data_IF_638927567171
#
_entry.id   IF_638927567171
#
_cell.length_a   1.000
_cell.length_b   1.000
_cell.length_c   1.000
_cell.angle_alpha   90.00
_cell.angle_beta   90.00
_cell.angle_gamma   90.00
#
_symmetry.space_group_name_H-M   'P 1'
#
loop_
_entity.id
_entity.type
_entity.pdbx_description
1 polymer ?
#
# COMPACT_ATOMS: atom_id res chain seq x y z
N UNK A 1 -22.70 3.97 23.92
CA UNK A 1 -22.38 3.20 23.24
C UNK A 1 -21.51 3.99 22.04
N UNK A 2 -19.80 4.22 22.07
CA UNK A 2 -19.69 5.10 21.15
C UNK A 2 -19.95 5.00 19.92
N UNK A 3 -20.06 6.21 18.88
CA UNK A 3 -20.43 5.80 17.50
C UNK A 3 -19.82 6.30 16.99
N UNK A 4 -19.64 4.64 16.02
CA UNK A 4 -18.28 4.41 15.36
C UNK A 4 -18.09 5.33 14.36
N UNK A 5 -16.95 5.66 13.72
CA UNK A 5 -16.78 6.32 12.88
C UNK A 5 -17.06 5.91 11.32
N UNK A 6 -17.66 6.53 10.73
CA UNK A 6 -18.15 6.05 9.36
C UNK A 6 -17.27 6.37 8.09
N UNK A 7 -16.29 7.33 8.85
CA UNK A 7 -15.13 7.37 7.89
C UNK A 7 -13.79 6.64 7.98
N UNK A 8 -13.11 5.73 6.45
CA UNK A 8 -12.42 5.45 6.53
C UNK A 8 -11.14 6.26 5.58
N UNK A 9 -9.47 5.84 5.80
CA UNK A 9 -8.66 6.06 5.56
C UNK A 9 -8.03 4.98 4.36
N UNK A 10 -8.02 5.40 3.34
CA UNK A 10 -7.29 4.31 2.72
C UNK A 10 -5.92 4.56 1.46
N UNK A 11 -5.16 3.42 1.21
CA UNK A 11 -3.93 3.86 0.39
C UNK A 11 -4.17 2.41 -0.37
N UNK A 12 -3.69 2.15 -2.08
CA UNK A 12 -3.81 1.37 -2.92
C UNK A 12 -2.32 1.08 -3.72
N UNK A 13 -1.47 0.13 -3.54
CA UNK A 13 -0.42 0.55 -4.44
C UNK A 13 0.40 -1.23 -4.49
N UNK A 14 1.35 -1.32 -5.44
CA UNK A 14 2.14 -2.11 -5.91
C UNK A 14 2.91 -2.91 -4.78
N UNK A 15 3.72 -2.16 -4.23
CA UNK A 15 4.56 -1.95 -3.12
C UNK A 15 5.78 -3.14 -3.63
N UNK A 16 6.68 -2.92 -4.46
CA UNK A 16 7.22 -3.94 -5.61
C UNK A 16 8.82 -3.83 -5.33
N UNK A 17 9.51 -3.63 -4.36
CA UNK A 17 8.86 -3.86 -2.92
C UNK A 17 8.62 -2.54 -1.96
N UNK A 18 8.31 -2.93 -0.88
CA UNK A 18 7.56 -2.27 0.24
C UNK A 18 9.19 -1.53 0.30
N UNK A 19 8.93 0.14 0.55
CA UNK A 19 10.47 0.88 0.45
C UNK A 19 9.78 1.60 1.92
N UNK A 20 10.89 2.61 2.66
CA UNK A 20 10.47 3.68 3.79
C UNK A 20 10.08 4.67 3.33
N UNK A 21 10.17 5.26 1.62
CA UNK A 21 9.55 6.18 1.87
C UNK A 21 7.26 5.96 1.64
N UNK A 22 7.28 4.19 1.18
CA UNK A 22 6.11 3.76 1.48
C UNK A 22 5.62 3.79 3.00
N UNK A 23 6.70 3.79 4.20
CA UNK A 23 6.55 3.46 5.70
C UNK A 23 5.81 5.02 5.76
N UNK A 24 7.01 5.78 5.18
CA UNK A 24 6.19 6.95 6.02
C UNK A 24 4.99 7.62 5.56
N UNK A 25 4.44 7.22 4.29
CA UNK A 25 3.22 7.39 3.65
C UNK A 25 2.49 6.72 4.57
N UNK A 26 2.11 5.51 4.84
CA UNK A 26 1.41 4.85 6.00
C UNK A 26 1.86 5.40 7.49
N UNK A 27 2.61 5.52 7.77
CA UNK A 27 2.77 6.81 9.05
C UNK A 27 1.59 8.24 8.86
N UNK A 28 1.75 8.41 7.62
CA UNK A 28 1.28 10.05 7.44
C UNK A 28 -0.70 9.31 7.58
N UNK A 29 -0.56 8.31 6.28
CA UNK A 29 -2.59 7.93 6.57
C UNK A 29 -2.72 7.82 7.99
N UNK A 30 -1.90 6.55 9.00
CA UNK A 30 -2.30 5.99 10.74
C UNK A 30 -2.53 7.69 11.02
N UNK A 31 -1.46 8.55 11.34
CA UNK A 31 -1.51 9.88 11.83
C UNK A 31 -2.98 9.97 11.59
N UNK A 32 -3.45 10.57 10.01
CA UNK A 32 -4.74 11.07 9.79
C UNK A 32 -5.64 10.41 10.35
N UNK A 33 -5.76 9.24 10.17
CA UNK A 33 -7.15 8.32 10.47
C UNK A 33 -7.20 8.23 12.25
N UNK A 34 -5.63 8.14 13.14
CA UNK A 34 -6.38 8.60 14.66
C UNK A 34 -6.58 10.29 15.21
N UNK A 35 -6.15 10.78 14.30
CA UNK A 35 -6.88 12.42 14.77
C UNK A 35 -8.12 12.57 14.45
N UNK A 36 -8.66 11.56 13.57
CA UNK A 36 -9.75 11.77 12.87
C UNK A 36 -11.08 10.86 13.93
N UNK A 37 -9.96 9.35 14.69
CA UNK A 37 -11.13 8.73 15.96
C UNK A 37 -11.15 7.46 14.84
N UNK A 38 -10.53 7.36 13.72
CA UNK A 38 -11.40 6.84 12.21
C UNK A 38 -10.19 5.57 12.20
N UNK A 39 -10.37 4.67 11.32
CA UNK A 39 -9.70 3.16 10.83
C UNK A 39 -9.09 3.84 9.50
N UNK A 40 -8.22 2.64 9.34
CA UNK A 40 -6.99 2.47 7.84
C UNK A 40 -6.72 1.42 7.42
N UNK A 41 -6.94 1.17 5.85
CA UNK A 41 -6.47 0.38 5.41
C UNK A 41 -4.98 0.26 4.06
N UNK A 42 -4.27 -0.68 4.28
CA UNK A 42 -3.63 -0.45 3.27
C UNK A 42 -3.91 -1.45 2.34
N UNK A 43 -4.09 -1.44 1.04
CA UNK A 43 -4.34 -2.59 -0.29
C UNK A 43 -3.03 -2.40 -0.90
N UNK A 44 -2.81 -3.80 -1.59
CA UNK A 44 -1.94 -4.27 -2.10
C UNK A 44 -2.68 -4.86 -3.45
N UNK A 45 -1.99 -4.19 -4.34
CA UNK A 45 -1.91 -5.13 -5.88
C UNK A 45 -1.98 -5.97 -6.15
N UNK A 46 -2.87 -6.89 -7.09
CA UNK A 46 -2.45 -8.35 -7.35
C UNK A 46 -1.53 -8.41 -8.80
N UNK A 47 -0.64 -7.33 -9.15
CA UNK A 47 -0.24 -7.03 -10.14
C UNK A 47 0.77 -8.43 -10.02
N UNK A 48 1.01 -8.97 -10.94
CA UNK A 48 2.64 -10.06 -11.03
C UNK A 48 3.24 -9.82 -12.22
N UNK A 49 4.60 -9.29 -12.71
CA UNK A 49 5.47 -9.85 -13.55
C UNK A 49 6.62 -9.99 -13.05
N UNK A 50 7.13 -10.21 -14.01
CA UNK A 50 8.79 -10.49 -13.83
C UNK A 50 9.92 -9.55 -13.81
N UNK A 51 9.37 -8.19 -14.07
CA UNK A 51 10.08 -6.91 -14.26
C UNK A 51 10.17 -6.04 -13.42
N UNK A 52 8.62 -5.57 -13.30
CA UNK A 52 8.30 -4.41 -12.30
C UNK A 52 7.37 -5.18 -10.92
N UNK A 53 6.83 -6.32 -10.97
CA UNK A 53 6.05 -6.73 -10.11
C UNK A 53 6.69 -8.32 -9.47
N UNK A 54 7.89 -8.74 -9.26
CA UNK A 54 8.37 -9.80 -9.34
C UNK A 54 7.57 -10.42 -7.68
N UNK A 55 7.39 -9.79 -7.50
CA UNK A 55 6.55 -10.73 -5.94
C UNK A 55 5.01 -11.04 -6.17
N UNK A 56 4.58 -12.40 -6.08
CA UNK A 56 3.08 -12.59 -5.90
C UNK A 56 2.16 -11.70 -4.96
N UNK A 57 0.76 -11.76 -4.71
CA UNK A 57 0.00 -10.71 -3.91
C UNK A 57 0.52 -11.45 -2.63
N UNK A 58 0.66 -13.39 -2.18
CA UNK A 58 0.78 -13.66 -1.05
C UNK A 58 2.06 -13.46 -0.86
N UNK A 59 3.04 -13.11 -1.48
CA UNK A 59 4.87 -13.30 -1.22
C UNK A 59 4.80 -11.72 -0.79
N UNK A 60 3.98 -11.16 -1.50
CA UNK A 60 4.27 -9.43 -1.04
C UNK A 60 3.60 -9.42 0.61
N UNK A 61 2.40 -9.92 0.48
CA UNK A 61 1.32 -9.49 1.75
C UNK A 61 2.12 -10.30 2.88
N UNK A 62 2.79 -11.27 2.57
CA UNK A 62 3.96 -12.15 3.97
C UNK A 62 5.46 -11.39 4.40
N UNK A 63 6.29 -10.44 2.87
CA UNK A 63 6.89 -9.58 3.74
C UNK A 63 6.75 -8.23 4.02
N UNK A 64 5.78 -7.69 3.44
CA UNK A 64 5.40 -6.49 4.00
C UNK A 64 4.51 -6.50 5.51
N UNK A 65 4.23 -7.89 6.01
CA UNK A 65 3.44 -7.72 7.40
C UNK A 65 4.84 -7.49 7.93
N UNK A 66 5.86 -8.54 7.44
CA UNK A 66 7.16 -8.80 8.62
C UNK A 66 8.16 -7.01 8.24
N UNK A 67 8.28 -6.61 7.20
CA UNK A 67 7.98 -5.31 7.25
C UNK A 67 8.12 -4.21 7.76
N UNK A 68 6.52 -4.63 8.22
CA UNK A 68 5.91 -3.07 8.65
C UNK A 68 4.76 -3.82 9.95
N UNK A 69 5.26 -4.06 10.64
CA UNK A 69 4.62 -4.76 12.19
C UNK A 69 4.01 -3.81 12.40
N UNK A 70 3.84 -2.88 12.52
CA UNK A 70 2.93 -1.44 13.36
C UNK A 70 1.64 -1.33 12.15
N UNK A 71 2.20 -1.68 10.67
CA UNK A 71 0.64 -1.87 10.12
C UNK A 71 0.31 -2.76 9.66
N UNK A 72 0.43 -4.52 9.41
CA UNK A 72 0.40 -5.85 9.52
C UNK A 72 -0.97 -5.83 9.50
N UNK A 73 -2.06 -5.34 10.47
CA UNK A 73 -3.10 -5.80 10.78
C UNK A 73 -4.02 -4.81 10.40
N UNK A 74 -3.12 -4.03 9.17
CA UNK A 74 -3.91 -3.09 8.08
C UNK A 74 -3.69 -3.17 6.91
N UNK A 75 -2.70 -3.94 6.85
CA UNK A 75 -2.58 -4.79 5.26
C UNK A 75 -3.81 -5.82 4.64
N UNK A 76 -4.40 -5.43 3.76
CA UNK A 76 -5.33 -6.15 2.91
C UNK A 76 -5.39 -6.34 1.58
N UNK A 77 -5.80 -7.60 1.29
CA UNK A 77 -5.82 -7.98 -0.46
C UNK A 77 -7.02 -8.21 -0.68
N UNK A 78 -7.54 -7.88 -1.81
CA UNK A 78 -8.77 -8.39 -2.73
C UNK A 78 -8.23 -8.83 -4.07
N UNK A 79 -9.07 -9.35 -4.31
CA UNK A 79 -8.75 -9.67 -6.18
C UNK A 79 -10.14 -9.62 -6.53
N UNK A 80 -10.62 -9.04 -8.15
CA UNK A 80 -9.51 -8.05 -8.31
C UNK A 80 -9.31 -7.01 -7.48
N UNK A 81 -7.71 -6.60 -7.51
CA UNK A 81 -7.59 -5.28 -6.83
C UNK A 81 -7.17 -3.93 -7.55
N UNK A 82 -8.02 -3.38 -7.50
CA UNK A 82 -7.81 -1.76 -8.24
C UNK A 82 -8.39 -0.48 -7.07
N UNK A 83 -8.16 1.12 -7.69
CA UNK A 83 -8.20 1.65 -6.61
C UNK A 83 -9.98 1.82 -6.54
N UNK A 84 -10.59 1.73 -7.07
CA UNK A 84 -12.46 2.12 -7.17
C UNK A 84 -12.62 0.52 -6.27
N UNK A 85 -12.18 -0.43 -6.91
CA UNK A 85 -12.21 -1.95 -6.00
C UNK A 85 -12.72 -1.70 -4.61
N UNK A 86 -10.90 -1.09 -4.25
CA UNK A 86 -10.69 -1.23 -2.77
C UNK A 86 -11.37 -0.17 -1.92
N UNK A 87 -12.14 1.36 -2.85
CA UNK A 87 -13.11 2.07 -1.97
C UNK A 87 -14.75 1.41 -1.99
N UNK A 88 -14.60 0.64 -2.62
CA UNK A 88 -16.19 -0.24 -2.54
C UNK A 88 -16.15 -1.14 -1.60
N UNK A 89 -15.01 -2.09 -1.42
CA UNK A 89 -14.92 -2.75 -0.49
C UNK A 89 -14.87 -2.91 0.98
N UNK A 90 -14.51 -0.90 1.59
CA UNK A 90 -14.85 -0.70 2.23
C UNK A 90 -16.65 -0.36 2.37
N UNK A 91 -17.33 -0.53 1.72
CA UNK A 91 -18.69 0.15 2.12
C UNK A 91 -19.40 -1.38 2.96
N UNK A 92 -18.73 -2.40 2.70
CA UNK A 92 -19.62 -3.14 3.36
C UNK A 92 -18.76 -4.30 4.34
N UNK A 93 -18.91 -4.68 5.84
CA UNK A 93 -18.56 -4.88 6.55
C UNK A 93 -17.71 -6.75 6.31
N UNK A 94 -16.53 -6.92 6.79
CA UNK A 94 -16.01 -8.44 6.06
C UNK A 94 -14.78 -8.33 6.94
N UNK A 95 -14.16 -9.71 6.74
CA UNK A 95 -12.96 -10.37 7.88
C UNK A 95 -11.92 -9.22 7.64
N UNK A 96 -11.96 -7.96 7.39
CA UNK A 96 -10.70 -7.22 6.74
C UNK A 96 -11.39 -5.28 6.98
N UNK A 97 -12.31 -5.54 6.96
CA UNK A 97 -13.63 -3.99 7.42
C UNK A 97 -14.66 -4.28 8.60
N UNK A 98 -14.36 -3.79 9.50
CA UNK A 98 -15.06 -4.35 10.85
C UNK A 98 -16.42 -3.48 10.61
N UNK A 99 -16.74 -3.03 10.12
CA UNK A 99 -18.13 -2.33 9.76
C UNK A 99 -18.58 -1.65 8.12
N UNK A 100 -19.35 -1.26 8.02
CA UNK A 100 -19.44 -0.78 6.80
C UNK A 100 -19.88 0.91 6.97
N UNK A 101 -18.56 1.62 5.73
CA UNK A 101 -18.06 2.99 6.27
C UNK A 101 -18.89 3.43 4.47
N UNK A 102 -19.59 4.80 4.82
CA UNK A 102 -19.91 5.67 3.93
C UNK A 102 -19.27 6.85 3.83
N UNK A 103 -18.18 7.21 4.51
CA UNK A 103 -17.56 8.11 3.65
C UNK A 103 -15.60 7.74 3.55
N UNK A 104 -14.55 7.99 2.53
CA UNK A 104 -13.77 7.18 2.28
C UNK A 104 -12.63 8.39 2.50
N UNK A 105 -11.57 8.49 2.63
CA UNK A 105 -10.56 9.19 2.24
C UNK A 105 -9.59 8.53 1.64
N UNK A 106 -9.23 8.57 0.32
CA UNK A 106 -8.18 8.01 -0.24
C UNK A 106 -6.75 8.93 -0.35
N UNK A 107 -5.34 8.28 0.00
CA UNK A 107 -4.52 9.09 0.21
C UNK A 107 -3.61 8.37 -0.25
N UNK A 108 -2.76 9.63 -0.91
CA UNK A 108 -1.12 8.82 -2.23
C UNK A 108 -0.24 9.76 -1.73
N UNK A 109 1.03 9.59 -2.10
CA UNK A 109 1.93 10.61 -2.43
C UNK A 109 1.33 11.99 -3.03
N UNK A 110 1.98 12.77 -2.82
CA UNK A 110 1.64 14.38 -3.67
C UNK A 110 1.53 14.12 -4.91
N UNK A 111 2.74 13.53 -5.95
CA UNK A 111 2.87 13.35 -7.25
C UNK A 111 1.69 12.54 -7.83
N UNK A 112 1.30 11.94 -7.01
CA UNK A 112 -0.55 11.13 -7.67
C UNK A 112 -1.66 11.58 -7.36
N UNK A 113 -2.01 12.68 -6.57
CA UNK A 113 -2.71 13.48 -6.01
C UNK A 113 -4.04 13.29 -7.37
N UNK A 114 -3.37 14.24 -8.17
CA UNK A 114 -4.06 14.77 -9.70
C UNK A 114 -4.09 13.15 -10.17
N UNK A 115 -3.49 12.41 -10.79
CA UNK A 115 -3.43 11.31 -11.23
C UNK A 115 -4.90 10.60 -10.43
N UNK A 116 -5.54 10.30 -9.48
CA UNK A 116 -6.16 9.75 -8.61
C UNK A 116 -7.32 10.62 -8.70
N UNK A 117 -7.60 11.72 -8.77
CA UNK A 117 -8.97 13.03 -9.50
C UNK A 117 -10.35 12.11 -9.81
N UNK A 118 -9.43 10.88 -11.19
CA UNK A 118 -10.47 10.75 -11.24
C UNK A 118 -11.22 9.33 -11.05
N UNK A 119 -10.91 9.18 -9.70
CA UNK A 119 -12.00 8.66 -8.66
C UNK A 119 -13.11 8.98 -8.25
N UNK A 120 -13.28 9.95 -8.30
CA UNK A 120 -14.49 10.98 -8.20
C UNK A 120 -15.71 10.56 -9.35
N UNK A 121 -15.33 9.97 -10.44
CA UNK A 121 -16.49 9.84 -11.50
C UNK A 121 -17.13 8.43 -10.93
N UNK A 122 -16.35 7.85 -10.40
CA UNK A 122 -17.30 6.59 -9.74
C UNK A 122 -17.78 6.57 -8.62
N UNK A 123 -17.98 7.81 -8.06
CA UNK A 123 -18.64 7.82 -6.57
C UNK A 123 -20.15 8.69 -6.89
N UNK A 124 -21.00 7.89 -6.40
CA UNK A 124 -22.65 7.74 -6.76
C UNK A 124 -22.94 7.83 -8.33
N UNK A 125 -22.04 7.19 -9.57
CA UNK A 125 -22.37 6.48 -10.50
C UNK A 125 -23.57 5.65 -10.75
N UNK A 126 -24.20 5.69 -11.24
CA UNK A 126 -25.41 4.60 -12.05
C UNK A 126 -25.77 3.48 -11.06
N UNK A 127 -27.06 3.13 -10.52
CA UNK A 127 -27.19 1.72 -10.12
C UNK A 127 -27.39 0.68 -11.52
N UNK A 128 -27.13 0.72 -12.78
CA UNK A 128 -26.93 0.02 -13.71
C UNK A 128 -24.98 0.02 -13.86
N UNK A 129 -24.68 0.33 -12.44
CA UNK A 129 -23.11 0.50 -12.96
C UNK A 129 -22.52 -0.88 -13.02
N UNK A 130 -21.38 -1.11 -13.18
CA UNK A 130 -20.12 -1.73 -13.26
C UNK A 130 -20.01 -2.09 -12.27
N UNK A 131 -19.01 -3.19 -11.60
CA UNK A 131 -18.99 -3.73 -11.00
C UNK A 131 -17.78 -2.73 -9.93
N UNK A 132 -17.16 -2.09 -10.69
CA UNK A 132 -16.11 -0.90 -9.78
C UNK A 132 -17.15 0.17 -9.36
N UNK A 133 -18.41 0.29 -9.59
CA UNK A 133 -18.78 1.85 -8.96
C UNK A 133 -18.85 1.80 -7.15
N UNK A 134 -18.86 3.05 -6.80
CA UNK A 134 -19.26 3.04 -5.34
C UNK A 134 -19.97 4.25 -4.92
N UNK A 135 -20.43 4.63 -3.54
CA UNK A 135 -21.51 5.98 -3.13
C UNK A 135 -21.19 5.67 -2.08
N UNK A 136 -20.01 6.46 -1.39
CA UNK A 136 -19.62 7.23 -0.48
C UNK A 136 -20.34 8.36 -0.45
N UNK A 137 -20.64 8.49 0.86
CA UNK A 137 -21.81 10.20 0.96
C UNK A 137 -20.45 11.16 1.18
N UNK A 138 -18.91 10.78 1.30
CA UNK A 138 -17.72 11.75 1.15
C UNK A 138 -16.53 11.25 0.84
N UNK A 139 -16.07 11.24 -0.21
CA UNK A 139 -14.98 11.00 -1.07
C UNK A 139 -14.17 11.84 -1.41
N UNK A 140 -12.90 11.93 -0.85
CA UNK A 140 -11.75 12.88 -1.14
C UNK A 140 -10.60 12.31 -1.34
N UNK A 141 -9.88 12.61 -2.29
CA UNK A 141 -8.37 12.31 -2.66
C UNK A 141 -7.34 12.96 -2.12
N UNK A 142 -5.90 12.41 -0.97
CA UNK A 142 -5.74 13.43 -0.24
C UNK A 142 -4.27 13.61 -0.54
N UNK A 143 -2.76 14.04 -0.32
CA UNK A 143 -1.69 13.74 -0.23
C UNK A 143 -1.34 13.31 1.52
N UNK A 144 -0.12 11.93 1.07
CA UNK A 144 0.34 11.74 2.43
C UNK A 144 1.46 12.74 2.54
N UNK A 145 2.08 13.51 2.13
CA UNK A 145 3.00 14.54 1.56
C UNK A 145 4.21 14.07 0.55
N UNK A 146 5.52 14.76 0.64
CA UNK A 146 6.17 14.17 -0.51
C UNK A 146 6.67 12.82 -0.10
N UNK A 147 7.00 11.97 -0.77
CA UNK A 147 7.57 10.74 -0.47
C UNK A 147 9.00 10.76 0.15
N UNK A 148 9.91 12.01 -0.51
CA UNK A 148 11.11 12.03 0.01
C UNK A 148 10.89 13.52 0.33
N UNK A 149 10.70 13.92 2.20
CA UNK A 149 10.36 15.01 2.57
C UNK A 149 11.74 15.68 2.82
N UNK A 150 12.76 15.51 2.22
CA UNK A 150 13.57 16.71 2.15
C UNK A 150 14.46 16.77 1.26
N UNK A 151 14.08 16.33 -0.29
CA UNK A 151 14.65 16.37 -1.05
C UNK A 151 16.16 16.34 -1.74
N UNK A 152 17.02 15.73 -0.36
CA UNK A 152 18.26 15.36 -0.53
C UNK A 152 18.66 14.13 0.10
N UNK A 153 17.59 13.13 0.00
CA UNK A 153 18.30 11.87 -0.02
C UNK A 153 17.74 11.14 -0.72
N UNK A 154 18.46 9.86 -1.68
CA UNK A 154 18.36 9.51 -2.35
C UNK A 154 16.89 8.79 -2.50
N UNK A 155 16.35 9.30 -3.76
CA UNK A 155 14.99 8.74 -4.08
C UNK A 155 15.07 7.00 -4.37
N UNK A 156 14.77 6.29 -3.25
CA UNK A 156 14.97 4.89 -2.87
C UNK A 156 13.41 4.41 -3.64
N UNK A 157 13.69 3.89 -4.81
CA UNK A 157 12.76 3.48 -6.12
C UNK A 157 12.48 1.77 -5.26
N UNK A 158 11.37 1.39 -5.75
CA UNK A 158 11.41 0.22 -6.18
C UNK A 158 12.33 -0.91 -7.07
N UNK A 159 12.57 -0.10 -8.53
CA UNK A 159 13.23 -0.32 -9.40
C UNK A 159 14.96 -0.43 -8.75
N UNK A 160 15.34 0.46 -7.62
CA UNK A 160 16.58 0.65 -7.37
C UNK A 160 16.72 -0.91 -6.37
N UNK A 161 15.80 -0.81 -5.14
CA UNK A 161 15.27 -2.01 -4.40
C UNK A 161 15.39 -3.51 -5.63
N UNK A 162 14.67 -3.75 -6.54
CA UNK A 162 15.10 -4.50 -7.60
C UNK A 162 16.67 -5.06 -7.58
N UNK A 163 17.21 -3.71 -8.14
CA UNK A 163 18.37 -4.09 -8.79
C UNK A 163 19.45 -4.49 -7.59
N UNK A 164 19.62 -3.20 -6.80
CA UNK A 164 20.66 -4.34 -5.36
C UNK A 164 20.69 -5.52 -5.03
N UNK A 165 18.59 -6.19 -5.17
CA UNK A 165 18.54 -7.42 -4.62
C UNK A 165 19.09 -8.47 -5.99
N UNK A 166 19.22 -7.85 -7.01
CA UNK A 166 19.78 -8.99 -8.45
C UNK A 166 20.78 -9.12 -7.98
N UNK A 167 21.76 -7.72 -7.87
CA UNK A 167 23.30 -7.52 -7.54
C UNK A 167 23.96 -7.92 -6.45
N UNK A 168 22.63 -8.27 -5.22
CA UNK A 168 23.49 -8.81 -3.90
C UNK A 168 24.02 -7.76 -2.95
N UNK A 169 23.67 -6.53 -3.61
CA UNK A 169 23.95 -5.77 -2.44
C UNK A 169 23.01 -5.35 -1.18
N UNK A 170 23.42 -5.84 0.01
CA UNK A 170 22.50 -5.90 0.46
C UNK A 170 22.70 -4.68 1.84
N UNK A 171 24.21 -4.00 1.48
CA UNK A 171 24.48 -2.61 2.09
C UNK A 171 23.63 -1.81 1.89
N UNK A 172 23.63 -1.47 0.41
CA UNK A 172 22.44 -0.44 -0.25
C UNK A 172 21.09 -1.24 -0.15
N UNK A 173 20.62 -2.20 -0.55
CA UNK A 173 19.43 -2.53 0.08
C UNK A 173 18.48 -2.24 1.35
N UNK A 174 19.25 -2.57 2.34
CA UNK A 174 19.33 -2.23 3.53
C UNK A 174 18.89 -0.88 4.21
N UNK A 175 19.12 0.06 3.18
CA UNK A 175 18.93 1.77 3.28
C UNK A 175 17.22 1.79 2.62
N UNK A 176 16.80 1.30 1.61
CA UNK A 176 15.66 1.09 1.26
C UNK A 176 14.37 0.52 2.39
N UNK A 177 14.84 -0.46 3.20
CA UNK A 177 13.78 -1.13 3.98
C UNK A 177 13.09 -0.15 4.51
N UNK A 178 11.65 -0.04 5.32
CA UNK A 178 11.14 0.13 6.29
C UNK A 178 11.93 0.21 7.66
N UNK A 179 11.80 1.63 8.12
CA UNK A 179 12.92 1.88 9.29
C UNK A 179 12.08 0.43 10.62
N UNK A 180 11.11 0.57 10.39
CA UNK A 180 10.18 -0.13 11.73
C UNK A 180 10.62 -1.75 11.82
N UNK A 181 10.97 -1.99 10.59
CA UNK A 181 11.63 -3.71 10.54
C UNK A 181 12.43 -4.01 11.45
N UNK A 182 12.17 -5.38 11.61
CA UNK A 182 13.05 -6.00 12.95
C UNK A 182 13.96 -7.31 11.78
N UNK A 183 13.47 -7.49 10.67
CA UNK A 183 14.59 -8.64 10.50
C UNK A 183 16.07 -8.65 10.36
N UNK A 184 16.48 -10.06 10.91
CA UNK A 184 18.06 -9.88 11.04
C UNK A 184 18.40 -10.05 9.33
N UNK A 185 20.05 -9.82 8.97
CA UNK A 185 20.50 -10.78 8.04
C UNK A 185 20.22 -11.48 7.10
N UNK A 186 19.92 -12.47 8.02
CA UNK A 186 19.62 -13.63 6.76
C UNK A 186 18.03 -13.20 6.64
N UNK A 187 17.22 -12.94 7.60
CA UNK A 187 15.60 -12.26 6.55
C UNK A 187 16.07 -11.06 5.93
N UNK A 188 16.84 -10.54 5.87
CA UNK A 188 16.98 -9.77 4.67
C UNK A 188 17.52 -10.10 3.63
N UNK A 189 18.41 -11.04 3.37
CA UNK A 189 19.10 -11.84 2.26
C UNK A 189 17.59 -12.86 1.93
N UNK A 190 16.85 -13.33 2.70
CA UNK A 190 15.95 -14.05 2.08
C UNK A 190 15.56 -13.06 1.27
N UNK A 191 14.39 -12.33 1.42
CA UNK A 191 13.84 -11.26 1.07
C UNK A 191 14.07 -10.75 -0.32
N UNK A 192 15.72 -10.30 -0.74
CA UNK A 192 16.65 -10.17 -1.52
C UNK A 192 16.29 -11.39 -2.24
N UNK A 193 16.77 -12.58 -2.07
CA UNK A 193 16.07 -13.70 -3.12
C UNK A 193 14.86 -13.86 -3.25
N UNK A 194 13.68 -13.81 -2.31
CA UNK A 194 12.59 -13.94 -3.03
C UNK A 194 12.16 -13.04 -4.39
N UNK A 195 12.42 -11.62 -4.26
CA UNK A 195 12.80 -10.30 -5.31
C UNK A 195 13.73 -11.19 -6.52
N UNK A 196 15.00 -11.79 -6.71
CA UNK A 196 15.33 -12.22 -7.28
C UNK A 196 14.57 -13.04 -8.19
N UNK A 197 13.73 -14.08 -7.45
CA UNK A 197 13.32 -15.77 -7.71
C UNK A 197 12.15 -14.99 -8.84
N UNK A 198 11.28 -14.34 -8.31
CA UNK A 198 10.48 -13.31 -9.17
C UNK A 198 10.92 -12.89 -9.95
N UNK A 199 11.56 -12.38 -10.14
CA UNK A 199 12.39 -11.91 -11.23
C UNK A 199 12.80 -13.18 -12.09
N UNK A 200 12.91 -14.28 -12.11
CA UNK A 200 13.66 -15.04 -12.55
C UNK A 200 14.76 -15.41 -12.60
N UNK A 201 15.51 -15.00 -11.85
CA UNK A 201 16.85 -15.19 -11.61
C UNK A 201 17.25 -16.19 -10.85
N UNK A 202 18.53 -17.18 -10.85
CA UNK A 202 18.62 -18.18 -10.04
C UNK A 202 19.05 -17.71 -8.34
N UNK A 203 18.58 -18.44 -7.89
CA UNK A 203 18.90 -18.16 -5.79
C UNK A 203 19.40 -19.39 -5.90
N UNK A 204 20.94 -19.52 -5.32
CA UNK A 204 21.54 -20.50 -4.87
C UNK A 204 21.43 -20.22 -3.36
#
# INVERSE_FOLDING_TARGET
MALKCQKIFITYGRFQPVTWGHENSFNAIKSAANKAGCDYRIFISHTNDKIENPLSQDVKLAWMKLLLPDHAKKIVTINPSDPQTCVRYCMTASKDIPHDYDECVYMVGSDRVNAMQYLHKYNGCNPKATVIDFSMKHFEVLSTGQRDADGKTFSISGTKMRNWAIDGDIKEFKKGLPKGNKLSNEGITDFMKAIKKGMGYSVD
#
